data_IF_068163373217
#
_entry.id   IF_068163373217
#
_cell.length_a   1.000
_cell.length_b   1.000
_cell.length_c   1.000
_cell.angle_alpha   90.00
_cell.angle_beta   90.00
_cell.angle_gamma   90.00
#
_symmetry.space_group_name_H-M   'P 1'
#
loop_
_entity.id
_entity.type
_entity.pdbx_description
1 polymer ?
#
# COMPACT_ATOMS: atom_id res chain seq x y z
N UNK A 1 14.82 13.96 12.28
CA UNK A 1 15.05 14.53 13.73
C UNK A 1 15.83 15.60 13.86
N UNK A 2 16.38 16.23 15.07
CA UNK A 2 17.17 17.68 15.45
C UNK A 2 17.04 18.82 14.42
N UNK A 3 18.15 19.49 13.89
CA UNK A 3 17.33 20.56 12.80
C UNK A 3 17.08 20.56 11.26
N UNK A 4 16.94 19.06 10.86
CA UNK A 4 15.65 18.63 9.91
C UNK A 4 14.40 18.78 10.18
N UNK A 5 14.44 18.10 11.74
CA UNK A 5 12.71 18.63 11.89
C UNK A 5 12.52 20.17 11.97
N UNK A 6 13.11 21.19 12.67
CA UNK A 6 13.17 22.70 12.84
C UNK A 6 13.07 23.03 11.35
N UNK A 7 13.55 22.24 10.37
CA UNK A 7 13.97 22.94 8.81
C UNK A 7 12.43 22.00 8.58
N UNK A 8 11.91 21.39 8.46
CA UNK A 8 10.96 20.24 8.36
C UNK A 8 9.57 21.41 8.30
N UNK A 9 9.33 21.70 9.82
CA UNK A 9 8.26 22.28 10.54
C UNK A 9 8.28 23.95 9.74
N UNK A 10 9.52 24.37 9.66
CA UNK A 10 9.55 25.64 8.26
C UNK A 10 9.02 25.57 7.32
N UNK A 11 9.27 24.44 6.67
CA UNK A 11 8.41 23.95 5.08
C UNK A 11 7.15 24.05 5.53
N UNK A 12 6.75 23.42 6.28
CA UNK A 12 4.86 23.27 6.94
C UNK A 12 4.45 24.62 7.16
N UNK A 13 5.23 24.98 7.54
CA UNK A 13 4.37 26.81 8.33
C UNK A 13 4.59 27.71 6.78
N UNK A 14 5.45 27.79 5.68
CA UNK A 14 5.92 28.18 4.80
C UNK A 14 4.72 28.04 3.90
N UNK A 15 4.30 26.01 3.57
CA UNK A 15 3.31 25.59 2.74
C UNK A 15 1.53 26.00 3.57
N UNK A 16 1.57 26.02 4.46
CA UNK A 16 0.54 26.60 5.32
C UNK A 16 -0.04 27.85 5.11
N UNK A 17 0.77 28.98 5.01
CA UNK A 17 0.87 30.35 5.80
C UNK A 17 1.00 30.60 7.17
N UNK A 18 1.37 29.34 7.92
CA UNK A 18 1.52 29.21 9.57
C UNK A 18 2.84 29.85 10.15
N UNK A 19 3.15 30.52 11.14
CA UNK A 19 4.39 30.31 11.90
C UNK A 19 4.83 29.76 12.98
N UNK A 20 6.29 29.19 12.71
CA UNK A 20 6.90 27.64 14.11
C UNK A 20 6.83 29.04 14.82
N UNK A 21 5.74 28.54 15.88
CA UNK A 21 6.37 27.63 17.40
C UNK A 21 8.04 27.83 17.79
N UNK A 22 9.07 28.72 18.11
CA UNK A 22 9.85 27.73 18.80
C UNK A 22 10.40 28.91 19.61
N UNK A 23 10.93 28.88 21.13
CA UNK A 23 11.19 29.31 21.97
C UNK A 23 12.64 30.16 21.34
N UNK A 24 13.50 29.07 20.35
CA UNK A 24 14.84 29.76 19.65
C UNK A 24 14.35 31.14 18.62
N UNK A 25 13.07 31.09 18.44
CA UNK A 25 12.88 32.61 17.57
C UNK A 25 12.13 33.55 19.05
N UNK A 26 11.75 33.15 19.62
CA UNK A 26 11.41 34.28 21.07
C UNK A 26 9.85 34.27 21.35
N UNK A 27 9.24 33.07 20.22
CA UNK A 27 7.96 32.81 20.56
C UNK A 27 7.47 31.99 21.23
N UNK A 28 6.35 32.62 22.38
CA UNK A 28 5.87 31.11 23.57
C UNK A 28 4.58 30.63 23.26
N UNK A 29 4.52 29.27 23.37
CA UNK A 29 3.11 28.91 22.94
C UNK A 29 1.82 29.71 23.54
N UNK A 30 1.84 30.17 24.53
CA UNK A 30 0.99 31.20 26.01
C UNK A 30 0.84 32.38 24.82
N UNK A 31 1.23 32.64 24.05
CA UNK A 31 0.82 33.84 23.26
C UNK A 31 0.69 33.66 21.61
N UNK A 32 0.38 32.67 21.46
CA UNK A 32 0.05 32.19 20.06
C UNK A 32 -1.57 32.99 19.56
N UNK A 33 -1.13 33.06 18.39
CA UNK A 33 -2.55 33.65 17.83
C UNK A 33 -3.58 33.19 16.84
N UNK A 34 -3.94 33.16 16.58
CA UNK A 34 -4.97 32.47 15.11
C UNK A 34 -4.02 33.12 13.84
N UNK A 35 -3.31 34.03 14.07
CA UNK A 35 -2.72 34.47 12.75
C UNK A 35 -1.68 33.63 12.40
N UNK A 36 -0.70 33.14 13.94
CA UNK A 36 0.14 32.05 13.58
C UNK A 36 -0.26 30.86 13.14
N UNK A 37 -1.57 30.48 12.94
CA UNK A 37 -1.96 29.31 12.70
C UNK A 37 -1.93 29.22 10.99
N UNK A 38 -1.54 28.23 10.84
CA UNK A 38 -1.33 27.39 9.63
C UNK A 38 -2.78 26.96 8.73
N UNK A 39 -3.15 27.01 7.35
CA UNK A 39 -4.38 26.85 7.32
C UNK A 39 -4.31 26.06 6.01
N UNK A 40 -5.34 24.79 5.73
CA UNK A 40 -5.43 24.02 4.16
C UNK A 40 -6.32 23.57 4.07
N UNK A 41 -6.91 23.11 3.29
CA UNK A 41 -8.19 22.55 2.62
C UNK A 41 -8.70 21.41 3.16
N UNK A 42 -7.56 20.95 3.19
CA UNK A 42 -7.66 19.41 3.83
C UNK A 42 -6.45 18.37 4.69
N UNK A 43 -6.74 18.11 5.92
CA UNK A 43 -5.66 17.31 5.95
C UNK A 43 -6.19 15.41 6.53
N UNK A 44 -5.33 14.74 5.80
CA UNK A 44 -5.69 13.34 5.96
C UNK A 44 -4.80 12.51 7.14
N UNK A 45 -4.72 12.33 8.24
CA UNK A 45 -4.50 11.71 8.89
C UNK A 45 -4.45 10.09 8.67
N UNK A 46 -3.54 9.03 8.54
CA UNK A 46 -3.30 7.66 8.85
C UNK A 46 -2.55 7.11 10.31
N UNK A 47 -2.40 5.64 10.44
CA UNK A 47 -1.34 5.43 11.39
C UNK A 47 -0.04 5.90 10.77
N UNK A 48 0.73 5.90 9.88
CA UNK A 48 1.83 5.87 9.63
C UNK A 48 2.04 7.76 8.84
N UNK A 49 1.22 7.80 8.52
CA UNK A 49 1.45 9.24 7.32
C UNK A 49 0.44 10.22 7.75
N UNK A 50 0.76 11.65 7.62
CA UNK A 50 0.09 12.84 7.72
C UNK A 50 0.06 13.63 6.48
N UNK A 51 -1.00 13.72 5.44
CA UNK A 51 -1.30 14.48 4.45
C UNK A 51 -1.92 16.20 4.07
N UNK A 52 -1.31 17.22 3.88
CA UNK A 52 -1.85 18.61 4.01
C UNK A 52 -2.04 19.06 2.71
N UNK A 53 -3.32 19.13 2.28
CA UNK A 53 -3.91 19.06 1.50
C UNK A 53 -4.26 20.68 1.01
N UNK A 54 -3.57 21.32 -0.23
CA UNK A 54 -4.13 23.06 -0.61
C UNK A 54 -3.55 23.58 0.82
N UNK A 55 -2.46 23.97 0.96
CA UNK A 55 -2.09 25.22 2.69
C UNK A 55 -2.52 26.34 1.48
N UNK A 56 -2.81 27.14 1.91
CA UNK A 56 -2.65 28.68 2.26
C UNK A 56 -1.45 29.32 2.12
N UNK A 57 -0.40 29.12 1.97
CA UNK A 57 0.68 29.45 2.16
C UNK A 57 1.02 30.42 0.97
N UNK A 58 1.68 31.58 1.04
CA UNK A 58 2.01 32.59 -0.12
C UNK A 58 3.06 31.73 -1.04
N UNK A 59 2.34 32.31 -2.60
CA UNK A 59 3.06 31.55 -3.50
C UNK A 59 4.62 31.91 -3.61
N UNK A 60 4.69 32.77 -3.59
CA UNK A 60 6.03 33.78 -3.70
C UNK A 60 7.43 33.11 -2.32
N UNK A 61 6.81 33.09 -1.38
CA UNK A 61 7.10 32.38 -0.19
C UNK A 61 8.01 31.22 -0.32
N UNK A 62 6.88 30.24 -0.86
CA UNK A 62 6.80 28.84 -1.68
C UNK A 62 7.81 28.64 -2.95
N UNK A 63 7.91 29.18 -3.52
CA UNK A 63 8.67 29.38 -4.79
C UNK A 63 10.47 29.93 -4.14
N UNK A 64 10.15 30.44 -3.54
CA UNK A 64 11.49 31.29 -2.42
C UNK A 64 12.10 29.88 -1.71
N UNK A 65 11.52 29.56 -1.29
CA UNK A 65 11.53 27.98 -0.37
C UNK A 65 12.05 26.62 -0.89
N UNK A 66 11.25 26.79 -2.14
CA UNK A 66 12.45 25.58 -2.92
C UNK A 66 13.42 26.36 -3.73
N UNK A 67 13.78 27.13 -4.19
CA UNK A 67 15.09 27.59 -4.78
C UNK A 67 16.06 27.70 -3.65
N UNK A 68 15.51 28.11 -2.12
CA UNK A 68 17.03 27.92 -1.12
C UNK A 68 17.19 26.36 -0.91
N UNK A 69 16.26 25.64 -1.32
CA UNK A 69 16.70 24.34 -0.69
C UNK A 69 17.20 23.42 -2.35
N UNK A 70 17.21 24.16 -3.36
CA UNK A 70 17.79 23.94 -4.66
C UNK A 70 19.20 24.09 -4.31
N UNK A 71 19.68 25.92 -3.95
CA UNK A 71 20.77 25.74 -3.61
C UNK A 71 21.57 24.88 -2.41
N UNK A 72 20.69 24.72 -1.93
CA UNK A 72 21.95 23.78 -0.70
C UNK A 72 21.99 22.61 -1.39
N UNK A 73 21.00 22.07 -2.31
CA UNK A 73 21.43 20.91 -2.97
C UNK A 73 22.71 21.18 -3.93
N UNK A 74 22.52 21.76 -4.32
CA UNK A 74 23.87 21.92 -5.53
C UNK A 74 25.22 22.27 -4.78
N UNK A 75 25.14 22.61 -2.98
CA UNK A 75 26.59 23.10 -2.31
C UNK A 75 27.12 22.21 -1.35
N UNK A 76 25.75 20.81 -1.44
CA UNK A 76 25.68 20.04 -0.50
C UNK A 76 26.70 18.88 -1.16
N UNK A 77 27.83 18.29 -0.56
CA UNK A 77 29.34 17.35 -1.07
C UNK A 77 28.59 15.53 -0.50
N UNK A 78 27.50 15.89 0.51
CA UNK A 78 26.94 14.93 1.48
C UNK A 78 25.82 14.37 0.77
N UNK A 79 26.11 12.96 -0.16
CA UNK A 79 25.22 12.18 -0.57
C UNK A 79 23.80 12.00 0.27
N UNK A 80 23.92 11.82 1.71
CA UNK A 80 22.64 11.53 2.57
C UNK A 80 22.25 13.04 2.97
N UNK A 81 22.97 14.10 2.59
CA UNK A 81 22.27 15.43 3.21
C UNK A 81 21.80 16.01 1.00
N UNK A 82 22.35 15.35 0.68
CA UNK A 82 21.21 15.45 -0.95
C UNK A 82 20.01 14.97 -1.24
N UNK A 83 20.27 13.79 -0.55
CA UNK A 83 18.68 12.75 -0.71
C UNK A 83 17.86 13.38 0.28
N UNK A 84 18.45 13.90 1.45
CA UNK A 84 17.06 14.43 2.43
C UNK A 84 16.83 15.41 2.26
N UNK A 85 17.76 16.89 1.50
CA UNK A 85 17.31 17.95 0.71
C UNK A 85 16.20 17.68 -0.11
N UNK A 86 16.90 16.46 -1.51
CA UNK A 86 15.56 15.98 -2.30
C UNK A 86 14.39 15.97 -2.05
N UNK A 87 14.04 15.22 -0.85
CA UNK A 87 13.19 14.29 -0.40
C UNK A 87 11.90 15.52 0.35
N UNK A 88 12.72 16.55 0.77
CA UNK A 88 12.03 18.27 1.20
C UNK A 88 11.41 18.65 -0.26
N UNK A 89 12.33 19.20 -0.93
CA UNK A 89 11.77 19.73 -2.44
C UNK A 89 11.18 19.15 -2.71
N UNK A 90 10.94 17.31 -3.04
CA UNK A 90 9.98 16.97 -3.73
C UNK A 90 8.84 17.05 -2.61
N UNK A 91 8.54 17.34 -1.34
CA UNK A 91 7.13 17.59 -1.12
C UNK A 91 6.63 18.99 -1.14
N UNK A 92 7.81 20.29 -0.79
CA UNK A 92 7.16 20.74 -1.60
C UNK A 92 6.92 21.68 -3.17
N UNK A 93 7.70 20.51 -3.79
CA UNK A 93 7.41 20.91 -5.49
C UNK A 93 6.09 20.11 -5.63
N UNK A 94 5.86 19.04 -5.61
CA UNK A 94 5.25 17.74 -5.35
C UNK A 94 3.78 18.45 -4.83
N UNK A 95 2.75 19.04 -5.82
CA UNK A 95 1.44 19.19 -5.85
C UNK A 95 0.80 17.81 -5.21
N UNK A 96 -0.26 18.08 -4.32
CA UNK A 96 -1.34 16.95 -4.00
C UNK A 96 -2.22 17.17 -5.14
N UNK A 97 -2.40 15.88 -5.94
CA UNK A 97 -3.25 15.89 -6.94
C UNK A 97 -4.73 15.27 -6.25
N UNK A 98 -5.83 15.55 -6.12
CA UNK A 98 -6.97 15.03 -6.00
C UNK A 98 -8.02 14.60 -6.44
N UNK A 99 -8.37 13.04 -6.65
CA UNK A 99 -9.41 12.49 -7.63
C UNK A 99 -10.56 12.87 -6.84
N UNK A 100 -11.40 13.49 -7.73
CA UNK A 100 -13.05 13.02 -7.63
C UNK A 100 -13.50 11.84 -7.76
N UNK A 101 -14.16 11.23 -7.33
CA UNK A 101 -14.97 9.95 -8.24
C UNK A 101 -16.41 9.97 -7.94
N UNK A 102 -17.14 10.36 -9.38
CA UNK A 102 -18.74 10.38 -9.08
C UNK A 102 -19.58 9.58 -9.68
N UNK A 103 -20.41 9.06 -9.01
CA UNK A 103 -21.63 7.77 -9.62
C UNK A 103 -22.67 8.40 -8.78
N UNK A 104 -23.73 7.86 -9.96
CA UNK A 104 -25.43 7.87 -9.60
C UNK A 104 -25.61 7.71 -8.30
N UNK A 105 -25.08 6.63 -7.68
CA UNK A 105 -25.45 6.41 -6.20
C UNK A 105 -24.42 5.85 -5.37
N UNK A 106 -24.82 6.23 -3.97
CA UNK A 106 -23.74 6.43 -3.09
C UNK A 106 -23.06 5.35 -2.93
N UNK A 107 -23.76 3.74 -2.91
CA UNK A 107 -23.36 2.50 -2.99
C UNK A 107 -21.98 2.34 -4.57
N UNK A 108 -22.30 2.79 -5.48
CA UNK A 108 -21.94 2.62 -6.21
C UNK A 108 -20.16 3.82 -6.55
N UNK A 109 -20.25 5.16 -5.55
CA UNK A 109 -19.48 5.91 -5.44
C UNK A 109 -18.27 5.41 -4.46
N UNK A 110 -19.16 4.47 -3.72
CA UNK A 110 -18.04 3.94 -2.70
C UNK A 110 -17.62 2.82 -3.14
N UNK A 111 -17.42 1.97 -4.21
CA UNK A 111 -16.95 0.39 -5.13
C UNK A 111 -15.77 1.44 -5.88
N UNK A 112 -16.48 2.53 -6.50
CA UNK A 112 -15.85 2.98 -6.97
C UNK A 112 -14.58 3.95 -6.64
N UNK A 113 -14.73 4.72 -5.65
CA UNK A 113 -14.14 4.97 -4.65
C UNK A 113 -12.52 3.91 -4.55
N UNK A 114 -13.38 2.97 -3.96
CA UNK A 114 -12.48 1.94 -3.34
C UNK A 114 -11.52 1.16 -4.65
N UNK A 115 -12.10 1.13 -5.67
CA UNK A 115 -11.26 0.70 -6.66
C UNK A 115 -10.51 1.75 -7.27
N UNK A 116 -10.60 3.07 -7.47
CA UNK A 116 -9.69 4.02 -7.83
C UNK A 116 -8.38 3.98 -6.83
N UNK A 117 -8.69 3.64 -5.47
CA UNK A 117 -7.93 4.07 -4.18
C UNK A 117 -6.80 2.72 -4.62
N UNK A 118 -7.26 1.41 -5.28
CA UNK A 118 -6.85 0.48 -5.10
C UNK A 118 -5.83 0.42 -6.60
N UNK A 119 -6.19 0.98 -7.52
CA UNK A 119 -5.60 1.22 -8.61
C UNK A 119 -4.29 2.29 -8.30
N UNK A 120 -4.72 3.34 -7.68
CA UNK A 120 -3.68 4.11 -7.05
C UNK A 120 -2.53 3.39 -6.45
N UNK A 121 -2.65 2.77 -5.26
CA UNK A 121 -1.92 2.07 -4.85
C UNK A 121 -0.97 0.58 -5.47
N UNK A 122 -1.58 0.28 -6.53
CA UNK A 122 -1.17 -0.80 -7.30
C UNK A 122 0.03 -0.03 -8.38
N UNK A 123 -0.45 1.34 -8.73
CA UNK A 123 0.58 2.15 -9.49
C UNK A 123 1.76 2.33 -9.18
N UNK A 124 1.61 2.91 -7.54
CA UNK A 124 2.71 3.09 -6.92
C UNK A 124 4.01 2.16 -6.57
N UNK A 125 2.83 0.96 -6.58
CA UNK A 125 3.86 -0.30 -5.96
C UNK A 125 4.32 -0.88 -7.06
N UNK A 126 4.23 -0.60 -8.32
CA UNK A 126 4.15 -0.98 -9.62
C UNK A 126 5.68 -0.11 -9.84
N UNK A 127 5.63 1.44 -9.68
CA UNK A 127 6.85 1.91 -10.22
C UNK A 127 7.51 2.23 -8.89
N UNK A 128 7.70 1.52 -7.59
CA UNK A 128 8.74 1.52 -6.59
C UNK A 128 9.69 -0.11 -7.11
N UNK A 129 9.13 -0.84 -7.15
CA UNK A 129 10.02 -2.58 -7.77
C UNK A 129 9.32 -3.37 -9.14
N UNK A 130 8.68 -2.23 -9.70
CA UNK A 130 8.31 -2.96 -11.14
C UNK A 130 7.16 -3.49 -11.48
N UNK A 131 7.18 -4.38 -12.18
CA UNK A 131 5.88 -5.59 -12.84
C UNK A 131 6.13 -6.43 -13.11
N UNK A 132 5.41 -7.52 -12.90
CA UNK A 132 5.68 -8.58 -13.54
C UNK A 132 4.16 -9.81 -14.08
N UNK A 133 4.60 -10.69 -14.93
CA UNK A 133 3.43 -10.79 -15.77
C UNK A 133 1.86 -12.08 -14.12
N UNK A 134 1.23 -10.96 -14.68
CA UNK A 134 -0.13 -11.38 -13.44
C UNK A 134 -0.75 -12.56 -13.53
N UNK A 135 -2.02 -13.23 -13.04
CA UNK A 135 -2.99 -13.91 -12.97
C UNK A 135 -2.67 -15.33 -12.35
N UNK A 136 -1.71 -14.80 -11.55
CA UNK A 136 -0.37 -15.96 -10.62
C UNK A 136 0.77 -16.59 -11.55
N UNK A 137 0.75 -16.10 -12.32
CA UNK A 137 1.81 -16.52 -13.24
C UNK A 137 3.05 -16.63 -12.84
N UNK A 138 3.69 -15.09 -12.63
CA UNK A 138 5.17 -14.81 -11.70
C UNK A 138 4.99 -15.73 -10.26
N UNK A 139 3.97 -16.14 -9.74
CA UNK A 139 4.22 -17.36 -8.59
C UNK A 139 4.51 -18.73 -8.92
N UNK A 140 4.04 -19.15 -10.07
CA UNK A 140 4.39 -20.18 -10.81
C UNK A 140 5.54 -20.57 -11.43
N UNK A 141 6.07 -19.21 -12.23
CA UNK A 141 6.97 -19.18 -12.47
C UNK A 141 8.00 -19.54 -11.48
N UNK A 142 8.24 -18.78 -10.21
CA UNK A 142 8.87 -18.73 -8.87
C UNK A 142 9.57 -20.28 -8.50
N UNK A 143 8.51 -21.27 -8.79
CA UNK A 143 8.76 -22.88 -8.47
C UNK A 143 10.14 -23.35 -8.54
N UNK A 144 10.12 -22.98 -10.04
CA UNK A 144 11.87 -23.58 -11.02
C UNK A 144 12.67 -22.94 -9.22
N UNK A 145 12.65 -22.25 -9.03
CA UNK A 145 13.76 -21.21 -8.10
C UNK A 145 13.93 -22.58 -6.65
N UNK A 146 12.82 -22.98 -6.29
CA UNK A 146 12.96 -24.16 -4.83
C UNK A 146 13.38 -25.39 -5.34
N UNK A 147 13.82 -25.68 -6.89
CA UNK A 147 14.25 -27.28 -7.18
C UNK A 147 15.98 -26.87 -6.85
N UNK A 148 16.47 -26.08 -6.69
CA UNK A 148 17.92 -25.68 -6.32
C UNK A 148 18.18 -25.32 -5.04
N UNK A 149 17.01 -25.62 -3.95
CA UNK A 149 17.43 -25.41 -2.83
C UNK A 149 18.13 -26.66 -2.07
N UNK A 150 19.44 -26.45 -1.34
CA UNK A 150 20.15 -27.37 -0.17
C UNK A 150 19.42 -27.57 0.74
N UNK A 151 18.63 -28.38 1.36
CA UNK A 151 17.79 -28.94 2.45
C UNK A 151 17.85 -29.74 2.92
N UNK A 152 17.42 -30.00 4.22
CA UNK A 152 17.51 -31.39 4.70
C UNK A 152 16.16 -31.91 4.68
N UNK A 153 15.54 -33.09 4.70
CA UNK A 153 14.53 -34.03 4.17
C UNK A 153 13.66 -33.56 5.21
N UNK A 154 14.16 -33.15 6.51
CA UNK A 154 12.98 -32.70 6.92
C UNK A 154 12.11 -31.32 6.48
N UNK A 155 12.99 -30.25 6.08
CA UNK A 155 12.92 -29.21 5.21
C UNK A 155 12.12 -29.40 3.84
N UNK A 156 12.78 -30.31 3.16
CA UNK A 156 12.17 -30.59 2.23
C UNK A 156 10.31 -30.81 2.59
N UNK A 157 9.93 -30.92 3.52
CA UNK A 157 8.31 -30.75 3.29
C UNK A 157 7.72 -29.31 3.83
N UNK A 158 8.56 -28.48 3.71
CA UNK A 158 8.46 -27.48 3.89
C UNK A 158 8.41 -26.61 2.36
N UNK A 159 9.27 -26.97 1.73
CA UNK A 159 9.35 -26.67 0.23
C UNK A 159 8.78 -27.26 -0.49
N UNK A 160 8.16 -28.18 -0.09
CA UNK A 160 6.75 -29.05 -0.95
C UNK A 160 5.62 -28.53 -0.83
N UNK A 161 5.81 -27.82 0.80
CA UNK A 161 4.20 -26.89 1.12
C UNK A 161 4.34 -25.80 -0.24
N UNK A 162 5.12 -24.89 0.25
CA UNK A 162 5.34 -23.68 -0.61
C UNK A 162 5.09 -23.70 -1.96
N UNK A 163 5.90 -24.92 -2.42
CA UNK A 163 5.79 -25.29 -4.08
C UNK A 163 3.99 -25.69 -4.06
N UNK A 164 3.34 -26.10 -3.53
CA UNK A 164 1.87 -25.95 -3.94
C UNK A 164 1.13 -25.02 -3.54
N UNK A 165 1.12 -24.20 -2.50
CA UNK A 165 0.98 -22.87 -2.15
C UNK A 165 1.12 -21.85 -3.26
N UNK A 166 2.27 -22.11 -4.41
CA UNK A 166 2.45 -20.99 -4.74
C UNK A 166 1.19 -21.54 -6.10
N UNK A 167 1.31 -22.25 -6.94
CA UNK A 167 0.04 -22.91 -7.66
C UNK A 167 -1.14 -22.27 -7.21
N UNK A 168 -1.85 -21.85 -6.08
CA UNK A 168 -2.92 -21.90 -5.40
C UNK A 168 -3.46 -20.34 -5.92
N UNK A 169 -2.88 -19.68 -6.29
CA UNK A 169 -3.92 -17.82 -7.01
C UNK A 169 -4.03 -18.14 -8.16
N UNK A 170 -3.38 -18.73 -8.93
CA UNK A 170 -3.64 -19.01 -10.21
C UNK A 170 -4.82 -20.57 -10.27
N UNK A 171 -4.87 -20.73 -9.49
CA UNK A 171 -5.66 -22.07 -9.77
C UNK A 171 -7.27 -21.48 -8.97
N UNK A 172 -7.40 -20.68 -7.95
CA UNK A 172 -8.09 -20.02 -7.59
C UNK A 172 -9.25 -18.67 -8.60
N UNK A 173 -7.87 -18.09 -9.25
CA UNK A 173 -8.61 -17.54 -10.59
C UNK A 173 -9.28 -18.39 -11.58
N UNK A 174 -8.38 -19.34 -11.62
CA UNK A 174 -9.17 -20.46 -12.59
C UNK A 174 -10.73 -20.89 -12.56
N UNK A 175 -10.67 -21.20 -11.25
CA UNK A 175 -11.59 -21.88 -10.67
C UNK A 175 -13.11 -21.22 -10.87
N UNK A 176 -12.73 -19.89 -10.33
CA UNK A 176 -13.89 -18.49 -10.30
C UNK A 176 -14.21 -18.29 -11.56
N UNK A 177 -13.23 -18.54 -12.59
CA UNK A 177 -13.86 -18.45 -14.18
C UNK A 177 -14.31 -19.30 -14.69
N UNK A 178 -14.59 -20.44 -13.79
CA UNK A 178 -15.08 -21.84 -14.51
C UNK A 178 -15.28 -23.08 -15.33
N UNK A 179 -13.38 -22.89 -15.15
CA UNK A 179 -12.46 -23.36 -15.63
C UNK A 179 -11.68 -24.50 -14.86
N UNK A 180 -11.10 -25.67 -15.31
CA UNK A 180 -10.71 -26.70 -14.65
C UNK A 180 -9.32 -26.30 -14.19
N UNK A 181 -8.94 -25.66 -13.16
CA UNK A 181 -7.84 -25.13 -12.55
C UNK A 181 -6.58 -26.24 -12.79
N UNK A 182 -6.81 -27.52 -13.42
CA UNK A 182 -5.37 -28.05 -13.48
C UNK A 182 -4.62 -28.38 -14.47
N UNK A 183 -5.53 -27.97 -15.62
CA UNK A 183 -5.46 -27.87 -16.58
C UNK A 183 -4.52 -26.05 -17.23
N UNK A 184 -5.47 -25.37 -16.68
CA UNK A 184 -4.69 -23.88 -17.11
C UNK A 184 -3.43 -24.18 -16.29
N UNK A 185 -3.24 -24.62 -14.92
CA UNK A 185 -1.69 -24.47 -14.50
C UNK A 185 -0.50 -25.49 -15.09
N UNK A 186 -0.94 -26.82 -15.92
CA UNK A 186 -0.20 -27.26 -16.32
C UNK A 186 0.07 -26.83 -17.39
N UNK A 187 -0.80 -26.36 -18.68
CA UNK A 187 -1.04 -25.28 -19.68
C UNK A 187 0.18 -24.21 -19.77
N UNK A 188 -0.41 -23.80 -18.56
CA UNK A 188 0.80 -21.91 -18.43
C UNK A 188 2.35 -23.17 -17.65
N UNK A 189 2.42 -23.98 -17.48
CA UNK A 189 3.92 -24.61 -16.87
C UNK A 189 4.66 -25.44 -18.19
N UNK A 190 3.87 -25.73 -19.14
CA UNK A 190 4.85 -25.94 -20.17
C UNK A 190 4.92 -24.55 -21.32
N UNK A 191 4.04 -23.51 -20.79
CA UNK A 191 5.02 -22.04 -21.47
C UNK A 191 5.78 -21.78 -20.75
N UNK A 192 6.56 -20.21 -21.07
CA UNK A 192 7.42 -19.58 -20.48
C UNK A 192 7.29 -18.37 -20.31
N UNK A 193 8.22 -17.59 -19.51
CA UNK A 193 8.32 -16.34 -19.16
C UNK A 193 6.50 -15.83 -19.30
N UNK A 194 6.26 -14.86 -19.89
CA UNK A 194 4.83 -14.22 -19.91
C UNK A 194 3.49 -15.36 -20.85
N UNK A 195 3.75 -15.97 -21.05
CA UNK A 195 3.03 -16.80 -21.72
C UNK A 195 1.85 -17.24 -20.05
N UNK A 196 1.09 -17.03 -20.26
CA UNK A 196 -0.47 -17.27 -19.11
C UNK A 196 -1.73 -17.54 -19.57
N UNK A 197 -2.78 -17.46 -18.46
CA UNK A 197 -4.33 -17.90 -19.72
C UNK A 197 -4.73 -16.06 -18.79
N UNK A 198 -5.66 -15.74 -19.56
CA UNK A 198 -6.10 -14.43 -19.50
C UNK A 198 -7.64 -15.19 -19.50
N UNK A 199 -8.07 -15.40 -18.05
CA UNK A 199 -9.27 -15.43 -17.30
C UNK A 199 -11.01 -14.65 -17.68
N UNK A 200 -10.22 -13.66 -18.24
CA UNK A 200 -11.39 -12.95 -18.51
C UNK A 200 -12.25 -12.85 -19.90
N UNK A 201 -11.17 -13.26 -20.86
CA UNK A 201 -11.43 -14.04 -22.61
C UNK A 201 -10.84 -15.66 -22.71
N UNK A 202 -10.73 -16.43 -21.99
CA UNK A 202 -10.68 -17.58 -21.90
C UNK A 202 -9.76 -17.91 -22.82
N UNK A 203 -8.71 -17.32 -22.37
CA UNK A 203 -7.61 -17.71 -23.86
C UNK A 203 -5.84 -17.17 -23.14
N UNK A 204 -5.33 -18.30 -23.73
CA UNK A 204 -3.77 -18.23 -23.45
C UNK A 204 -3.40 -17.73 -23.96
N UNK A 205 -2.48 -16.82 -23.96
CA UNK A 205 -1.82 -15.20 -24.28
C UNK A 205 -0.39 -14.70 -23.66
N UNK A 206 0.19 -14.10 -24.21
CA UNK A 206 1.14 -13.34 -23.72
C UNK A 206 0.62 -12.34 -22.85
N UNK A 207 0.67 -12.40 -21.38
CA UNK A 207 0.30 -11.64 -20.42
C UNK A 207 0.82 -9.80 -20.65
N UNK A 208 2.01 -9.61 -20.55
CA UNK A 208 2.09 -7.94 -21.04
C UNK A 208 1.59 -7.63 -21.88
N UNK A 209 1.67 -8.08 -23.43
CA UNK A 209 1.00 -7.62 -24.17
C UNK A 209 -0.66 -7.48 -24.45
N UNK A 210 -1.23 -8.97 -23.40
CA UNK A 210 -2.75 -8.45 -22.86
C UNK A 210 -2.90 -7.43 -21.91
N UNK A 211 -1.74 -6.88 -21.47
CA UNK A 211 -2.06 -6.11 -19.96
C UNK A 211 -2.24 -6.44 -18.83
N UNK A 212 -2.40 -7.69 -18.51
CA UNK A 212 -2.56 -8.50 -17.67
C UNK A 212 -0.91 -8.93 -16.68
N UNK A 213 -1.06 -7.28 -15.97
CA UNK A 213 0.33 -7.35 -15.27
C UNK A 213 0.05 -6.95 -13.40
N UNK A 214 0.93 -7.36 -12.80
CA UNK A 214 0.88 -7.05 -11.33
C UNK A 214 1.92 -6.31 -10.90
N UNK A 215 1.89 -5.65 -9.85
CA UNK A 215 2.93 -5.29 -9.22
C UNK A 215 3.89 -5.80 -8.96
N UNK A 216 5.48 -6.26 -8.93
CA UNK A 216 6.17 -6.88 -7.98
C UNK A 216 6.16 -6.97 -6.40
N UNK A 217 6.11 -5.68 -5.95
CA UNK A 217 6.01 -5.66 -4.67
C UNK A 217 4.48 -6.79 -4.04
N UNK A 218 3.51 -6.19 -4.71
CA UNK A 218 2.43 -6.60 -4.49
C UNK A 218 2.52 -8.30 -4.26
N UNK A 219 2.94 -9.11 -4.81
CA UNK A 219 3.08 -10.40 -5.07
C UNK A 219 4.25 -10.85 -3.98
N UNK A 220 5.53 -9.81 -4.10
CA UNK A 220 5.96 -10.44 -3.21
C UNK A 220 6.06 -10.48 -1.67
N UNK A 221 5.27 -8.97 -1.24
CA UNK A 221 4.94 -8.82 -0.14
C UNK A 221 4.01 -10.17 0.52
N UNK A 222 2.73 -10.38 -0.54
CA UNK A 222 1.50 -11.55 -0.23
C UNK A 222 2.41 -12.64 0.16
N UNK A 223 3.08 -12.98 -0.44
CA UNK A 223 4.09 -14.86 0.10
C UNK A 223 4.92 -14.54 1.25
N UNK A 224 5.30 -13.32 1.56
CA UNK A 224 6.29 -13.08 2.68
C UNK A 224 5.40 -13.07 4.02
N UNK A 225 3.89 -12.36 3.87
CA UNK A 225 3.20 -12.24 5.00
C UNK A 225 2.26 -13.49 4.91
N UNK A 226 1.93 -14.22 4.37
CA UNK A 226 1.40 -15.40 4.12
C UNK A 226 2.64 -16.51 4.87
N UNK A 227 3.64 -16.56 4.13
CA UNK A 227 4.96 -17.68 5.01
C UNK A 227 4.90 -17.39 6.35
N UNK A 228 4.86 -16.07 6.59
CA UNK A 228 4.93 -15.46 8.30
C UNK A 228 4.06 -15.99 9.54
N UNK A 229 2.50 -15.48 8.61
CA UNK A 229 1.38 -16.54 9.17
C UNK A 229 1.33 -17.51 9.07
N UNK A 230 0.92 -18.54 8.13
CA UNK A 230 1.42 -19.85 7.89
C UNK A 230 2.71 -20.52 9.03
N UNK A 231 4.04 -19.62 9.24
CA UNK A 231 5.36 -20.75 9.93
C UNK A 231 4.51 -19.94 11.55
N UNK A 232 4.04 -19.16 11.84
CA UNK A 232 3.53 -19.21 13.39
C UNK A 232 2.36 -20.15 13.51
N UNK A 233 1.48 -19.76 12.71
CA UNK A 233 -0.14 -21.16 13.15
C UNK A 233 0.89 -22.73 12.92
N UNK A 234 1.59 -23.30 12.18
CA UNK A 234 2.07 -24.33 12.58
C UNK A 234 3.30 -25.01 13.22
N UNK A 235 3.75 -23.94 13.88
CA UNK A 235 4.47 -23.86 15.48
C UNK A 235 3.40 -24.05 16.63
N UNK A 236 2.35 -23.14 16.89
CA UNK A 236 1.21 -23.13 17.49
C UNK A 236 0.65 -24.52 18.08
N UNK A 237 1.26 -24.96 19.15
CA UNK A 237 1.01 -26.24 19.99
C UNK A 237 -0.33 -25.66 20.91
N UNK A 238 -1.06 -24.42 21.11
CA UNK A 238 -1.70 -24.28 21.99
C UNK A 238 -2.04 -23.20 21.89
N UNK A 239 -3.84 -22.57 21.93
CA UNK A 239 -4.08 -21.44 22.20
C UNK A 239 -5.05 -21.42 23.08
N UNK A 240 -4.94 -20.55 24.46
CA UNK A 240 -5.81 -19.61 25.18
C UNK A 240 -6.69 -18.70 24.88
N UNK A 241 -8.13 -18.78 24.61
CA UNK A 241 -9.21 -18.25 24.14
C UNK A 241 -10.03 -17.99 25.36
N UNK A 242 -11.01 -17.10 25.57
CA UNK A 242 -11.57 -16.85 26.63
C UNK A 242 -12.67 -17.56 26.40
N UNK A 243 -13.22 -17.87 27.51
CA UNK A 243 -14.81 -18.90 27.41
C UNK A 243 -15.94 -18.37 26.92
N UNK A 244 -16.51 -18.79 26.03
CA UNK A 244 -17.51 -18.16 25.56
C UNK A 244 -19.03 -17.50 26.67
N UNK A 245 -19.11 -16.22 26.29
CA UNK A 245 -20.39 -15.75 27.36
C UNK A 245 -21.40 -16.87 26.68
N UNK A 246 -22.12 -17.01 28.22
CA UNK A 246 -23.71 -16.98 27.69
C UNK A 246 -24.78 -16.30 27.62
N UNK A 247 -25.13 -15.95 26.52
CA UNK A 247 -26.11 -15.36 25.95
C UNK A 247 -26.98 -15.28 27.19
N UNK A 248 -27.16 -14.09 27.59
CA UNK A 248 -28.48 -13.84 28.81
C UNK A 248 -30.00 -14.32 27.91
N UNK A 249 -30.92 -15.13 28.50
CA UNK A 249 -32.05 -15.46 27.81
C UNK A 249 -32.54 -14.33 27.43
N UNK A 250 -33.07 -14.52 25.75
CA UNK A 250 -33.50 -13.23 25.44
C UNK A 250 -35.21 -13.11 25.64
N UNK A 251 -35.74 -12.22 26.71
CA UNK A 251 -36.76 -11.92 27.53
C UNK A 251 -38.01 -12.52 26.14
N UNK A 252 -38.85 -13.40 26.90
CA UNK A 252 -39.91 -13.69 25.47
C UNK A 252 -40.54 -12.49 24.96
N UNK A 253 -40.89 -12.39 24.10
CA UNK A 253 -41.36 -11.07 23.61
C UNK A 253 -43.24 -11.25 24.02
N UNK A 254 -43.52 -10.24 24.50
CA UNK A 254 -44.53 -10.35 24.61
C UNK A 254 -45.79 -10.09 23.57
N UNK A 255 -46.30 -11.81 23.64
CA UNK A 255 -47.46 -11.74 23.03
C UNK A 255 -48.73 -10.81 22.25
N UNK A 256 -48.14 -10.61 21.13
CA UNK A 256 -48.91 -9.33 20.69
C UNK A 256 -50.65 -9.84 20.54
N UNK A 257 -51.16 -9.69 21.73
CA UNK A 257 -52.64 -10.36 21.70
C UNK A 257 -53.14 -9.88 23.53
N UNK A 258 -53.59 -8.75 23.60
CA UNK A 258 -55.02 -8.81 23.95
C UNK A 258 -55.18 -7.05 24.57
N UNK A 259 -56.12 -6.92 23.74
CA UNK A 259 -56.64 -5.87 23.82
C UNK A 259 -57.20 -5.47 25.26
#
# INVERSE_FOLDING_TARGET
FGDRRKAMLEDIAILTGGTVISEEQGYKLENATLDYLGRAKRVVADKDNCTIVGGMGDTDRIKGRINEIKVQIEKTTSDYDREKLQERLAKLSGGVAVLYAGAPTEVEMKEKKARIEDALHATRAAVEEGIVPGGGVALLRCMDALDNLDVSEAQQVGVNILRRALEEPIRQISANAGVEPSIVVQKVREGKDDFGYDARNDRYVNLFEAGIIDPTKVARVAIENAASIAGLLLTTEAAITEIPEKEPPTPPMPDPGMY
#
